data_IF_005317599298
#
_entry.id   IF_005317599298
#
_cell.length_a   1.000
_cell.length_b   1.000
_cell.length_c   1.000
_cell.angle_alpha   90.00
_cell.angle_beta   90.00
_cell.angle_gamma   90.00
#
_symmetry.space_group_name_H-M   'P 1'
#
loop_
_entity.id
_entity.type
_entity.pdbx_description
1 polymer ?
#
# COMPACT_ATOMS: atom_id res chain seq x y z
N UNK A 1 -25.65 8.56 5.93
CA UNK A 1 -25.98 7.75 4.12
C UNK A 1 -24.64 7.44 4.05
N UNK A 2 -24.93 6.16 3.37
CA UNK A 2 -23.59 5.75 2.85
C UNK A 2 -23.34 5.93 1.35
N UNK A 3 -21.98 6.55 1.20
CA UNK A 3 -22.03 6.62 -0.16
C UNK A 3 -20.78 5.84 -0.58
N UNK A 4 -20.76 5.81 -2.16
CA UNK A 4 -20.02 4.79 -2.96
C UNK A 4 -18.14 5.35 -2.62
N UNK A 5 -18.06 6.61 -2.31
CA UNK A 5 -16.76 6.59 -1.50
C UNK A 5 -16.34 5.60 -0.53
N UNK A 6 -17.24 5.38 0.63
CA UNK A 6 -17.07 5.02 1.73
C UNK A 6 -16.10 3.52 1.14
N UNK A 7 -17.00 3.08 0.16
CA UNK A 7 -16.67 0.97 -0.33
C UNK A 7 -15.11 1.64 -0.65
N UNK A 8 -15.10 2.87 -1.38
CA UNK A 8 -13.42 2.97 -1.93
C UNK A 8 -12.57 3.52 -0.53
N UNK A 9 -12.71 3.33 0.67
CA UNK A 9 -11.97 3.39 1.53
C UNK A 9 -10.55 2.90 1.24
N UNK A 10 -9.40 3.46 1.45
CA UNK A 10 -8.02 3.45 1.47
C UNK A 10 -7.92 2.16 2.30
N UNK A 11 -7.69 0.60 2.21
CA UNK A 11 -7.45 -0.05 2.81
C UNK A 11 -5.82 -0.23 3.31
N UNK A 12 -5.56 0.15 2.48
CA UNK A 12 -3.75 0.22 2.98
C UNK A 12 -3.20 1.48 2.73
N UNK A 13 -1.94 2.34 3.79
CA UNK A 13 -1.34 3.27 3.25
C UNK A 13 -0.09 3.39 2.69
N UNK A 14 0.38 2.32 2.05
CA UNK A 14 1.41 2.07 1.24
C UNK A 14 2.30 3.63 0.82
N UNK A 15 1.80 4.39 -0.09
CA UNK A 15 1.83 5.34 -0.60
C UNK A 15 2.13 6.29 0.36
N UNK A 16 1.23 6.77 1.35
CA UNK A 16 1.96 7.66 2.82
C UNK A 16 3.34 6.72 3.89
N UNK A 17 3.47 5.56 3.25
CA UNK A 17 4.63 5.22 3.94
C UNK A 17 5.78 5.24 3.34
N UNK A 18 5.68 5.27 1.97
CA UNK A 18 6.76 5.58 1.19
C UNK A 18 7.06 7.09 1.01
N UNK A 19 6.27 7.72 0.60
CA UNK A 19 6.36 9.55 1.58
C UNK A 19 6.93 9.54 2.66
N UNK A 20 6.53 9.26 3.44
CA UNK A 20 7.30 9.71 4.88
C UNK A 20 8.71 9.17 5.10
N UNK A 21 9.17 7.94 3.92
CA UNK A 21 10.55 7.66 4.19
C UNK A 21 11.20 7.58 2.77
N UNK A 22 10.10 8.88 1.69
CA UNK A 22 10.98 9.29 0.86
C UNK A 22 11.19 8.26 -0.37
N UNK A 23 10.63 7.52 -0.45
CA UNK A 23 10.49 6.38 -1.21
C UNK A 23 9.40 6.55 -2.68
N UNK A 24 9.85 6.09 -3.44
CA UNK A 24 8.77 6.08 -4.71
C UNK A 24 7.72 5.01 -5.02
N UNK A 25 7.13 4.61 -5.67
CA UNK A 25 6.60 3.75 -6.72
C UNK A 25 7.09 2.38 -6.87
N UNK A 26 8.18 3.72 -7.81
CA UNK A 26 9.17 2.95 -8.90
C UNK A 26 10.11 2.03 -8.35
N UNK A 27 10.76 2.78 -6.92
CA UNK A 27 11.58 2.29 -6.17
C UNK A 27 10.89 0.68 -5.31
N UNK A 28 9.34 1.51 -5.46
CA UNK A 28 9.43 -0.44 -4.66
C UNK A 28 8.95 -1.25 -5.58
N UNK A 29 8.84 -1.29 -6.82
CA UNK A 29 8.21 -2.03 -7.78
C UNK A 29 9.57 -3.13 -7.72
N UNK A 30 10.73 -2.26 -8.01
CA UNK A 30 12.57 -2.67 -8.39
C UNK A 30 12.44 -3.74 -7.09
N UNK A 31 12.48 -2.63 -5.99
CA UNK A 31 12.63 -3.90 -4.93
C UNK A 31 11.55 -5.33 -4.56
N UNK A 32 10.72 -5.25 -5.34
CA UNK A 32 9.95 -6.91 -5.00
C UNK A 32 9.42 -7.36 -6.73
N UNK A 33 10.63 -6.78 -7.50
CA UNK A 33 10.28 -6.79 -8.62
C UNK A 33 9.23 -7.33 -9.61
N UNK A 34 8.33 -6.17 -9.24
CA UNK A 34 6.87 -6.41 -10.06
C UNK A 34 6.88 -4.75 -10.41
N UNK A 35 5.72 -4.65 -11.64
CA UNK A 35 5.92 -3.62 -12.57
C UNK A 35 4.95 -2.37 -11.54
N UNK A 36 5.99 -1.20 -12.20
CA UNK A 36 5.22 0.22 -11.35
C UNK A 36 4.04 0.04 -11.62
N UNK A 37 3.04 -0.05 -12.78
CA UNK A 37 1.84 0.05 -13.31
C UNK A 37 1.02 -0.72 -12.22
N UNK A 38 1.55 -2.20 -11.37
CA UNK A 38 1.07 -2.97 -10.52
C UNK A 38 0.83 -2.30 -9.34
N UNK A 39 2.24 -1.89 -8.47
CA UNK A 39 2.72 -0.44 -7.29
C UNK A 39 1.88 0.17 -7.59
N UNK A 40 1.62 1.10 -8.36
CA UNK A 40 0.65 2.37 -8.95
C UNK A 40 -1.31 2.05 -7.87
N UNK A 41 -1.56 0.52 -8.49
CA UNK A 41 -2.63 0.35 -8.17
C UNK A 41 -2.80 0.00 -6.80
N UNK A 42 -1.94 -0.16 -6.08
CA UNK A 42 -2.05 -0.62 -4.57
C UNK A 42 -1.61 1.35 -4.21
N UNK A 43 -1.04 2.12 -4.53
CA UNK A 43 -1.05 3.29 -3.64
C UNK A 43 -2.32 4.24 -3.79
N UNK A 44 -2.91 3.62 -5.21
CA UNK A 44 -4.77 4.21 -5.27
C UNK A 44 -5.41 3.80 -4.63
N UNK A 45 -5.21 2.25 -4.27
CA UNK A 45 -5.83 1.36 -3.04
C UNK A 45 -6.82 0.91 -4.50
N UNK A 46 -6.97 0.88 -5.61
CA UNK A 46 -7.41 0.16 -6.73
C UNK A 46 -7.50 -1.18 -6.36
N UNK A 47 -6.30 -2.01 -6.18
CA UNK A 47 -6.35 -3.44 -5.74
C UNK A 47 -5.14 -3.34 -4.79
N UNK A 48 -5.49 -4.47 -4.02
CA UNK A 48 -4.84 -4.21 -2.73
C UNK A 48 -3.55 -5.48 -2.81
N UNK A 49 -2.41 -5.75 -2.64
CA UNK A 49 -1.38 -6.68 -2.48
C UNK A 49 -2.10 -8.09 -1.58
N UNK A 50 -1.48 -9.11 -1.98
CA UNK A 50 -2.11 -10.36 -0.99
C UNK A 50 -0.79 -10.33 0.49
N UNK A 51 -0.95 -11.22 1.16
CA UNK A 51 -0.38 -10.97 2.40
C UNK A 51 1.10 -11.15 2.38
N UNK A 52 1.44 -12.51 1.62
CA UNK A 52 2.87 -12.59 1.70
C UNK A 52 3.28 -11.09 0.74
N UNK A 53 2.75 -10.42 -0.48
CA UNK A 53 3.32 -9.60 -0.93
C UNK A 53 3.74 -8.51 0.09
N UNK A 54 2.60 -8.37 0.92
CA UNK A 54 2.08 -7.57 1.88
C UNK A 54 3.60 -7.13 2.99
N UNK A 55 3.60 -8.61 3.14
CA UNK A 55 4.93 -8.71 4.31
C UNK A 55 5.97 -8.44 3.46
N UNK A 56 6.40 -8.89 2.19
CA UNK A 56 7.68 -8.14 1.73
C UNK A 56 7.60 -6.63 1.74
N UNK A 57 6.46 -6.01 1.02
CA UNK A 57 6.75 -4.42 1.26
C UNK A 57 6.88 -4.15 2.38
N UNK A 58 6.16 -4.57 3.72
CA UNK A 58 6.58 -3.79 5.07
C UNK A 58 8.21 -4.14 5.13
N UNK A 59 9.30 -5.53 4.73
CA UNK A 59 10.42 -5.78 5.05
C UNK A 59 10.97 -4.97 4.62
N UNK A 60 10.59 -4.47 3.43
CA UNK A 60 11.45 -3.20 2.44
C UNK A 60 11.27 -2.40 2.86
N UNK A 61 10.14 -1.88 3.52
CA UNK A 61 10.08 -0.54 4.33
C UNK A 61 10.82 -0.35 5.27
N UNK A 62 10.86 -1.50 5.82
CA UNK A 62 11.48 -1.84 7.52
C UNK A 62 9.91 -1.54 8.76
N UNK A 63 8.50 -1.49 8.23
CA UNK A 63 8.02 -1.45 8.81
C UNK A 63 7.68 -2.62 9.41
N UNK A 64 6.11 -3.03 10.18
CA UNK A 64 5.67 -3.81 10.75
C UNK A 64 3.75 -4.01 9.56
N UNK A 65 3.38 -5.31 9.25
CA UNK A 65 2.38 -5.02 8.29
C UNK A 65 1.41 -4.63 8.68
N UNK A 66 1.33 -4.36 9.98
CA UNK A 66 -0.19 -3.51 10.60
C UNK A 66 0.18 -1.95 10.17
N UNK A 67 1.55 -1.42 10.15
CA UNK A 67 1.80 -0.13 9.88
C UNK A 67 0.98 0.59 7.85
N UNK A 68 0.88 -0.76 7.20
CA UNK A 68 0.85 -0.10 5.80
C UNK A 68 -0.72 -0.66 5.90
N UNK A 69 -1.37 -0.92 7.05
CA UNK A 69 -3.20 -0.97 6.84
C UNK A 69 -3.32 0.14 7.62
N UNK A 70 -4.66 0.92 6.78
CA UNK A 70 -5.51 1.77 7.76
C UNK A 70 -6.33 1.19 8.28
N UNK A 71 -6.62 1.77 9.65
CA UNK A 71 -7.95 1.68 10.70
C UNK A 71 -9.25 1.95 10.41
N UNK A 72 -9.82 1.01 10.29
CA UNK A 72 -10.91 0.95 9.42
C UNK A 72 -11.88 0.98 10.42
N UNK A 73 -11.57 0.76 12.02
CA UNK A 73 -12.48 1.11 12.78
C UNK A 73 -13.44 2.35 12.72
N UNK A 74 -14.54 2.25 13.14
CA UNK A 74 -15.06 3.72 13.58
C UNK A 74 -15.06 4.55 15.14
#
# INVERSE_FOLDING_TARGET
MFNKFETMVNLNRIKVVLVEQGKSGKWLAEQLNKSTCTVSKWCTNTTQPDLQTLDKIAKALRVDVKDLLNDTKK
#
